data_IF_475221836027
#
_entry.id   IF_475221836027
#
_cell.length_a   1.000
_cell.length_b   1.000
_cell.length_c   1.000
_cell.angle_alpha   90.00
_cell.angle_beta   90.00
_cell.angle_gamma   90.00
#
_symmetry.space_group_name_H-M   'P 1'
#
loop_
_entity.id
_entity.type
_entity.pdbx_description
1 polymer ?
#
# COMPACT_ATOMS: atom_id res chain seq x y z
N UNK A 1 19.81 3.03 -23.11
CA UNK A 1 18.73 2.48 -22.42
C UNK A 1 17.07 3.68 -22.24
N UNK A 2 17.31 4.82 -23.40
CA UNK A 2 16.61 5.55 -23.31
C UNK A 2 14.99 5.26 -23.84
N UNK A 3 14.65 4.30 -25.10
CA UNK A 3 13.65 3.99 -24.72
C UNK A 3 12.88 3.02 -23.60
N UNK A 4 13.72 2.56 -22.57
CA UNK A 4 13.17 1.94 -21.82
C UNK A 4 12.65 2.73 -20.51
N UNK A 5 13.76 4.06 -20.69
CA UNK A 5 13.02 4.87 -19.49
C UNK A 5 11.93 6.10 -19.89
N UNK A 6 11.55 5.93 -21.28
CA UNK A 6 10.47 6.37 -22.52
C UNK A 6 8.68 5.73 -21.79
N UNK A 7 9.34 4.29 -22.06
CA UNK A 7 8.20 3.27 -21.78
C UNK A 7 8.15 3.30 -20.35
N UNK A 8 8.90 3.12 -19.32
CA UNK A 8 8.33 3.59 -18.10
C UNK A 8 7.88 4.74 -17.69
N UNK A 9 8.32 6.21 -18.09
CA UNK A 9 7.62 7.03 -17.97
C UNK A 9 5.93 7.24 -18.62
N UNK A 10 5.89 6.99 -19.81
CA UNK A 10 4.54 6.60 -20.10
C UNK A 10 3.48 5.81 -19.50
N UNK A 11 4.12 4.65 -18.76
CA UNK A 11 3.45 3.61 -18.25
C UNK A 11 2.96 4.40 -16.71
N UNK A 12 4.07 5.21 -16.48
CA UNK A 12 3.47 5.74 -14.58
C UNK A 12 2.67 6.86 -14.98
N UNK A 13 2.68 8.04 -15.76
CA UNK A 13 2.02 8.55 -16.30
C UNK A 13 0.42 8.01 -16.39
N UNK A 14 0.52 7.03 -17.51
CA UNK A 14 -1.13 6.56 -17.76
C UNK A 14 -1.63 6.14 -16.87
N UNK A 15 -0.99 5.11 -15.60
CA UNK A 15 -1.25 4.51 -14.35
C UNK A 15 -1.73 5.44 -13.37
N UNK A 16 -0.94 6.65 -13.47
CA UNK A 16 -1.53 7.78 -12.55
C UNK A 16 -2.90 8.41 -12.89
N UNK A 17 -3.12 8.55 -14.47
CA UNK A 17 -4.52 9.27 -14.99
C UNK A 17 -5.98 7.82 -14.45
N UNK A 18 -5.28 6.52 -14.51
CA UNK A 18 -6.22 6.12 -14.61
C UNK A 18 -6.86 5.99 -13.38
N UNK A 19 -5.85 5.55 -12.17
CA UNK A 19 -6.23 5.46 -10.82
C UNK A 19 -6.35 7.31 -9.56
N UNK A 20 -6.12 8.35 -10.64
CA UNK A 20 -6.13 9.40 -9.91
C UNK A 20 -4.87 9.79 -8.89
N UNK A 21 -3.82 9.19 -8.85
CA UNK A 21 -2.65 9.32 -8.00
C UNK A 21 -1.91 9.96 -8.62
N UNK A 22 -1.53 11.31 -8.10
CA UNK A 22 -0.51 11.81 -8.38
C UNK A 22 1.22 11.16 -9.24
N UNK A 23 1.72 10.42 -8.81
CA UNK A 23 2.68 9.28 -9.04
C UNK A 23 2.76 7.94 -8.87
N UNK A 24 3.21 6.82 -9.38
CA UNK A 24 3.48 5.49 -9.59
C UNK A 24 4.44 5.29 -9.47
N UNK A 25 4.94 4.35 -8.72
CA UNK A 25 6.27 3.13 -8.80
C UNK A 25 6.13 1.95 -9.51
N UNK A 26 6.84 1.90 -10.11
CA UNK A 26 7.19 0.31 -11.16
C UNK A 26 8.40 -0.44 -10.27
N UNK A 27 8.36 -0.29 -9.35
CA UNK A 27 9.38 -1.14 -8.82
C UNK A 27 8.92 -2.08 -7.99
N UNK A 28 8.02 -2.61 -7.36
CA UNK A 28 7.31 -3.51 -7.34
C UNK A 28 6.92 -4.67 -8.07
N UNK A 29 7.38 -5.52 -7.93
CA UNK A 29 7.07 -6.59 -9.19
C UNK A 29 6.19 -8.00 -8.83
N UNK A 30 5.41 -7.58 -7.71
CA UNK A 30 4.12 -8.44 -7.43
C UNK A 30 3.24 -7.50 -6.52
N UNK A 31 1.95 -8.07 -6.61
CA UNK A 31 0.81 -7.38 -5.76
C UNK A 31 1.11 -7.60 -4.10
N UNK A 32 1.48 -8.16 -3.61
CA UNK A 32 2.18 -8.41 -1.98
C UNK A 32 3.22 -7.31 -2.03
N UNK A 33 4.38 -6.99 -2.71
CA UNK A 33 5.46 -6.12 -2.94
C UNK A 33 5.05 -4.90 -2.92
N UNK A 34 3.92 -4.19 -3.55
CA UNK A 34 3.33 -3.60 -3.97
C UNK A 34 2.44 -2.93 -2.30
N UNK A 35 1.74 -3.52 -1.88
CA UNK A 35 1.24 -3.51 -0.84
C UNK A 35 2.43 -3.39 0.54
N UNK A 36 3.31 -4.04 0.48
CA UNK A 36 4.53 -3.63 1.48
C UNK A 36 5.22 -2.55 1.34
N UNK A 37 5.90 -2.34 0.05
CA UNK A 37 6.20 -1.23 -0.49
C UNK A 37 5.71 0.69 -0.49
N UNK A 38 3.91 0.19 -0.72
CA UNK A 38 3.17 1.46 0.08
C UNK A 38 2.79 1.28 1.75
N UNK A 39 2.52 0.21 2.54
CA UNK A 39 2.95 0.43 3.76
C UNK A 39 4.40 1.08 4.59
N UNK A 40 5.83 0.43 3.68
CA UNK A 40 6.48 0.97 4.14
C UNK A 40 6.58 2.59 3.36
N UNK A 41 6.29 3.30 2.39
CA UNK A 41 5.77 4.51 2.35
C UNK A 41 5.27 5.89 3.23
N UNK A 42 4.16 5.18 3.94
CA UNK A 42 3.36 5.49 4.65
C UNK A 42 4.01 5.29 6.14
N UNK A 43 4.52 4.14 6.56
CA UNK A 43 5.15 4.78 7.82
C UNK A 43 6.32 5.72 7.50
N UNK A 44 7.40 5.67 6.70
CA UNK A 44 8.30 6.37 6.56
C UNK A 44 7.72 7.74 6.14
N UNK A 45 6.73 8.30 5.54
CA UNK A 45 5.95 9.46 5.71
C UNK A 45 5.52 9.96 7.61
N UNK A 46 5.18 9.29 8.15
CA UNK A 46 4.99 9.81 9.62
C UNK A 46 6.00 9.36 10.51
N UNK A 47 6.77 9.02 9.84
CA UNK A 47 8.14 8.76 11.11
C UNK A 47 8.77 10.31 10.26
N UNK A 48 8.97 10.62 8.92
CA UNK A 48 9.44 11.95 8.60
C UNK A 48 8.41 13.36 9.17
N UNK A 49 7.46 13.21 10.15
CA UNK A 49 6.46 14.39 10.71
C UNK A 49 6.40 13.90 12.36
N UNK A 50 7.67 13.10 12.71
CA UNK A 50 7.79 12.73 14.32
C UNK A 50 6.52 12.08 14.46
N UNK A 51 5.81 11.21 13.86
CA UNK A 51 4.44 10.64 14.69
C UNK A 51 4.80 9.39 14.20
N UNK A 52 6.14 8.82 15.26
CA UNK A 52 6.62 7.50 15.29
C UNK A 52 5.72 6.43 16.35
N UNK A 53 4.60 6.94 16.85
CA UNK A 53 3.38 6.15 17.36
C UNK A 53 2.46 5.24 16.13
N UNK A 54 2.88 5.92 15.29
CA UNK A 54 1.74 5.74 14.28
C UNK A 54 1.85 4.37 13.60
N UNK A 55 1.68 2.84 14.32
CA UNK A 55 2.40 1.92 14.32
C UNK A 55 1.13 0.68 13.91
N UNK A 56 -0.05 1.23 14.01
CA UNK A 56 -1.62 0.44 13.78
C UNK A 56 -1.81 0.34 12.38
N UNK A 57 -2.12 -0.90 11.92
CA UNK A 57 -2.64 -0.86 10.65
C UNK A 57 -4.33 -1.70 10.87
N UNK A 58 -5.12 -0.90 10.26
CA UNK A 58 -6.78 -1.60 10.48
C UNK A 58 -6.64 -2.59 9.28
N UNK A 59 -6.91 -3.73 9.18
CA UNK A 59 -6.72 -4.79 8.29
C UNK A 59 -8.51 -5.40 8.89
N UNK A 60 -9.76 -5.18 7.56
CA UNK A 60 -10.35 -6.23 7.58
C UNK A 60 -11.06 -7.34 7.63
N UNK A 61 -11.18 -8.40 8.59
CA UNK A 61 -11.27 -10.01 8.15
C UNK A 61 -11.75 -10.24 7.09
N UNK A 62 -12.30 -9.47 6.17
CA UNK A 62 -12.37 -10.10 4.83
C UNK A 62 -11.07 -9.84 3.93
N UNK A 63 -10.46 -9.27 4.51
CA UNK A 63 -9.14 -8.71 3.79
C UNK A 63 -8.27 -9.93 3.09
N UNK A 64 -7.59 -9.86 1.77
CA UNK A 64 -6.86 -10.66 0.94
C UNK A 64 -4.90 -11.12 2.40
N UNK A 65 -4.90 -12.61 2.55
CA UNK A 65 -3.95 -12.99 3.80
C UNK A 65 -2.54 -12.12 3.38
N UNK A 66 -2.52 -11.60 2.22
CA UNK A 66 -1.46 -11.02 1.79
C UNK A 66 -1.04 -9.19 2.87
N UNK A 67 -2.61 -8.44 2.76
CA UNK A 67 -2.62 -7.60 3.52
C UNK A 67 -1.96 -7.57 4.95
N UNK A 68 -2.02 -8.74 5.60
CA UNK A 68 -1.64 -8.78 7.27
C UNK A 68 -0.15 -9.06 7.03
N UNK A 69 0.09 -10.04 5.87
CA UNK A 69 1.54 -10.34 5.65
C UNK A 69 2.39 -9.13 5.85
N UNK A 70 2.01 -8.17 4.50
CA UNK A 70 2.70 -7.45 4.26
C UNK A 70 2.47 -5.95 5.49
N UNK A 71 2.31 -6.04 6.41
CA UNK A 71 1.64 -5.02 7.09
C UNK A 71 2.51 -5.73 8.43
N UNK A 72 2.55 -6.46 8.94
CA UNK A 72 4.01 -7.17 9.49
C UNK A 72 5.14 -7.01 9.19
N UNK A 73 5.30 -6.90 7.56
CA UNK A 73 6.77 -7.20 7.22
C UNK A 73 6.97 -5.81 7.19
N UNK A 74 6.36 -5.06 7.09
CA UNK A 74 6.40 -3.51 7.29
C UNK A 74 6.64 -2.81 8.65
N UNK A 75 6.63 -3.58 9.85
CA UNK A 75 6.73 -3.42 11.53
C UNK A 75 5.18 -2.95 11.70
N UNK A 76 4.29 -2.99 11.37
CA UNK A 76 2.68 -2.29 12.02
C UNK A 76 2.74 -3.85 12.65
N UNK A 77 2.25 -3.27 13.60
CA UNK A 77 0.84 -4.31 14.34
C UNK A 77 -0.75 -3.71 13.54
N UNK A 78 -0.96 -5.37 13.49
CA UNK A 78 -2.55 -5.81 12.72
C UNK A 78 -3.51 -5.28 13.84
N UNK A 79 -4.30 -4.84 13.36
CA UNK A 79 -5.74 -4.99 14.15
C UNK A 79 -6.60 -5.29 13.21
N UNK A 80 -7.46 -6.40 13.38
CA UNK A 80 -8.43 -6.85 12.82
C UNK A 80 -9.57 -6.46 12.50
N UNK A 81 -10.30 -5.48 12.29
CA UNK A 81 -11.68 -4.77 12.11
C UNK A 81 -12.95 -6.35 11.59
N UNK A 82 -14.06 -5.79 12.74
CA UNK A 82 -15.06 -6.65 11.87
C UNK A 82 -15.74 -6.23 10.99
N UNK A 83 -16.37 -7.48 9.48
CA UNK A 83 -17.25 -7.21 9.04
C UNK A 83 -18.12 -7.70 8.84
N UNK A 84 -19.61 -7.03 8.63
CA UNK A 84 -20.92 -6.71 8.62
C UNK A 84 -21.27 -8.34 7.62
N UNK A 85 -22.42 -9.06 7.78
CA UNK A 85 -22.68 -9.99 7.21
C UNK A 85 -22.50 -9.96 5.38
N UNK A 86 -22.52 -8.91 5.24
CA UNK A 86 -22.64 -8.09 3.68
C UNK A 86 -21.41 -7.96 3.31
N UNK A 87 -20.54 -8.13 3.97
CA UNK A 87 -18.92 -8.33 3.55
C UNK A 87 -18.60 -6.98 3.84
N UNK A 88 -19.48 -5.93 4.66
CA UNK A 88 -18.55 -4.71 4.26
C UNK A 88 -17.98 -4.40 5.69
N UNK A 89 -17.10 -3.30 5.94
CA UNK A 89 -16.17 -3.25 7.43
C UNK A 89 -17.68 -2.46 8.07
N UNK A 90 -17.54 -3.17 9.49
CA UNK A 90 -18.86 -2.70 10.23
C UNK A 90 -17.57 -1.41 11.19
N UNK A 91 -18.76 -0.65 11.09
CA UNK A 91 -18.29 0.98 11.35
C UNK A 91 -19.07 1.18 12.64
#
# INVERSE_FOLDING_TARGET
>A
AQGYLELIRELEERLAEVTGYDKVSLQPNAGSQGELAGLLAVRGYHRANGDTARTVCLIPSSAHGTNAASAVMAGMKVVVVKTAENGEVDL
#
